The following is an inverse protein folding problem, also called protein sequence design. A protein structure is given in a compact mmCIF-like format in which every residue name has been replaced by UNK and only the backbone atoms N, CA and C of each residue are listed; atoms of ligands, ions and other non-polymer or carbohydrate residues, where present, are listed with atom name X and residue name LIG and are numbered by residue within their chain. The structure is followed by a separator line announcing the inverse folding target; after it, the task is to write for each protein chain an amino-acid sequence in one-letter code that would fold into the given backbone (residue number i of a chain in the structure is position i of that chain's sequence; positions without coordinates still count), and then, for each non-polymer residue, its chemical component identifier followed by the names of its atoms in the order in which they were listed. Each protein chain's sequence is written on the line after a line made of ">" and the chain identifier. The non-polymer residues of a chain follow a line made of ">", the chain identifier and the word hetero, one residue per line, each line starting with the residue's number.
data_IF_158007328457
#
_entry.id   IF_158007328457
#
_cell.length_a   1.000
_cell.length_b   1.000
_cell.length_c   1.000
_cell.angle_alpha   90.00
_cell.angle_beta   90.00
_cell.angle_gamma   90.00
#
_symmetry.space_group_name_H-M   'P 1'
#
loop_
_entity.id
_entity.type
_entity.pdbx_description
1 polymer ?
#
# COMPACT_ATOMS: atom_id res chain seq x y z
N UNK A 1 35.02 13.71 14.52
CA UNK A 1 33.89 12.76 14.71
C UNK A 1 34.23 12.54 13.38
N UNK A 2 35.11 11.78 13.28
CA UNK A 2 35.61 10.48 11.89
C UNK A 2 34.55 10.61 10.43
N UNK A 3 34.48 11.08 9.18
CA UNK A 3 33.17 11.04 8.64
C UNK A 3 33.32 9.46 8.39
N UNK A 4 31.80 8.47 8.23
CA UNK A 4 31.76 7.58 8.09
C UNK A 4 31.98 7.24 6.39
N UNK A 5 32.60 6.20 5.86
CA UNK A 5 33.05 5.95 4.42
C UNK A 5 31.71 5.48 3.61
N UNK A 6 31.35 5.92 2.24
CA UNK A 6 30.21 5.40 1.60
C UNK A 6 29.82 4.53 1.95
N UNK A 7 30.82 3.62 2.12
CA UNK A 7 30.13 1.64 2.34
C UNK A 7 29.50 1.35 3.39
N UNK A 8 29.98 2.27 4.29
CA UNK A 8 29.75 2.64 5.94
C UNK A 8 28.08 3.30 5.62
N UNK A 9 27.55 3.98 4.96
CA UNK A 9 26.74 4.53 5.31
C UNK A 9 25.51 4.00 4.20
N UNK A 10 25.78 3.14 3.61
CA UNK A 10 25.35 2.07 2.40
C UNK A 10 24.69 0.87 2.95
N UNK A 11 25.75 0.13 4.31
CA UNK A 11 25.75 -0.60 5.21
C UNK A 11 24.42 -0.53 6.48
N UNK A 12 24.72 0.85 6.61
CA UNK A 12 23.81 1.46 7.75
C UNK A 12 22.35 1.25 7.11
N UNK A 13 22.15 1.92 6.23
CA UNK A 13 20.84 2.17 5.98
C UNK A 13 20.18 0.99 5.62
N UNK A 14 20.97 0.06 4.45
CA UNK A 14 20.37 -1.57 4.22
C UNK A 14 20.25 -1.64 5.89
N UNK A 15 20.44 -2.13 6.60
CA UNK A 15 20.25 -2.50 7.58
C UNK A 15 19.48 -1.83 8.73
N UNK A 16 19.18 -0.84 8.56
CA UNK A 16 17.84 -0.02 9.26
C UNK A 16 16.70 -0.56 8.19
N UNK A 17 16.46 -0.48 6.84
CA UNK A 17 15.61 -0.72 6.56
C UNK A 17 15.37 -2.29 6.23
N UNK A 18 16.30 -2.96 6.16
CA UNK A 18 15.55 -4.31 7.08
C UNK A 18 15.24 -4.62 7.90
N UNK A 19 15.47 -4.20 9.28
CA UNK A 19 15.02 -4.19 10.54
C UNK A 19 14.04 -3.19 10.59
N UNK A 20 13.60 -2.14 9.77
CA UNK A 20 12.15 -1.30 9.62
C UNK A 20 11.11 -2.29 9.13
N UNK A 21 11.36 -2.72 8.03
CA UNK A 21 11.07 -4.13 7.30
C UNK A 21 10.49 -4.71 8.40
N UNK A 22 11.23 -5.80 8.80
CA UNK A 22 10.90 -7.17 9.78
C UNK A 22 9.88 -6.44 10.98
N UNK A 23 10.48 -5.59 11.44
CA UNK A 23 9.80 -4.55 12.75
C UNK A 23 7.99 -4.60 12.23
N UNK A 24 7.72 -3.99 10.69
CA UNK A 24 6.82 -3.86 10.52
C UNK A 24 5.86 -5.21 9.66
N UNK A 25 6.94 -5.93 9.49
CA UNK A 25 5.90 -7.55 9.90
C UNK A 25 5.04 -8.39 10.77
N UNK A 26 6.46 -7.80 11.80
CA UNK A 26 5.72 -8.37 13.18
C UNK A 26 4.23 -7.40 13.92
N UNK A 27 4.45 -6.30 13.39
CA UNK A 27 3.21 -5.65 13.91
C UNK A 27 2.17 -5.65 13.11
N UNK A 28 2.37 -6.01 12.10
CA UNK A 28 1.16 -6.23 11.16
C UNK A 28 0.67 -7.95 11.35
N UNK A 29 1.54 -8.76 11.86
CA UNK A 29 0.91 -9.87 12.46
C UNK A 29 0.32 -9.43 13.97
N UNK A 30 0.80 -9.03 14.67
CA UNK A 30 0.02 -8.45 15.75
C UNK A 30 -0.88 -7.87 15.40
N UNK A 31 -1.51 -6.98 14.85
CA UNK A 31 -2.31 -6.30 14.18
C UNK A 31 -3.81 -7.06 13.74
N UNK A 32 -2.95 -8.02 12.90
CA UNK A 32 -4.13 -9.11 12.38
C UNK A 32 -4.49 -10.04 13.48
N UNK A 33 -3.86 -10.23 14.71
CA UNK A 33 -3.76 -11.37 15.78
C UNK A 33 -4.99 -10.58 15.97
N UNK A 34 -4.99 -9.48 16.92
CA UNK A 34 -5.86 -8.59 17.40
C UNK A 34 -7.09 -8.17 16.83
N UNK A 35 -7.33 -8.42 15.52
CA UNK A 35 -8.35 -8.51 14.80
C UNK A 35 -9.34 -9.36 15.24
N UNK A 36 -8.37 -10.69 15.48
CA UNK A 36 -9.48 -12.08 15.72
C UNK A 36 -9.48 -12.04 17.57
N UNK A 37 -8.63 -11.62 17.65
CA UNK A 37 -9.13 -11.52 19.45
C UNK A 37 -10.62 -10.52 19.85
N UNK A 38 -10.20 -9.56 18.92
CA UNK A 38 -11.13 -8.54 19.18
C UNK A 38 -13.15 -8.74 18.39
N UNK A 39 -12.83 -9.51 17.40
CA UNK A 39 -14.19 -10.04 16.58
C UNK A 39 -13.79 -10.81 16.22
N UNK A 40 -13.41 -11.97 16.55
CA UNK A 40 -13.19 -13.41 16.59
C UNK A 40 -13.17 -14.25 15.06
N UNK A 41 -12.87 -14.93 14.82
CA UNK A 41 -12.66 -15.14 13.51
C UNK A 41 -14.28 -15.80 12.22
N UNK A 42 -14.93 -15.15 12.11
CA UNK A 42 -16.00 -15.32 11.58
C UNK A 42 -16.83 -13.86 10.94
N UNK A 43 -17.82 -13.51 10.97
CA UNK A 43 -18.56 -12.47 9.96
C UNK A 43 -17.55 -11.35 10.06
N UNK A 44 -17.46 -10.67 10.95
CA UNK A 44 -16.85 -9.17 11.56
C UNK A 44 -15.20 -9.63 10.42
N UNK A 45 -14.65 -10.41 10.84
CA UNK A 45 -13.11 -10.77 10.24
C UNK A 45 -13.00 -10.74 9.09
N UNK A 46 -13.86 -11.63 8.60
CA UNK A 46 -13.81 -12.31 7.17
C UNK A 46 -14.63 -11.13 6.55
N UNK A 47 -15.50 -10.26 6.58
CA UNK A 47 -16.15 -9.12 5.89
C UNK A 47 -15.03 -7.74 5.92
N UNK A 48 -14.45 -7.58 7.47
CA UNK A 48 -13.40 -6.42 7.27
C UNK A 48 -11.96 -6.84 6.34
N UNK A 49 -11.31 -8.20 6.59
CA UNK A 49 -10.18 -8.54 5.45
C UNK A 49 -10.75 -8.08 3.89
N UNK A 50 -11.76 -9.00 3.76
CA UNK A 50 -12.27 -8.98 2.50
C UNK A 50 -12.45 -7.23 1.77
N UNK A 51 -13.30 -6.51 2.83
CA UNK A 51 -13.36 -5.38 2.17
C UNK A 51 -12.05 -4.52 2.26
N UNK A 52 -11.06 -4.72 3.25
CA UNK A 52 -9.89 -4.03 2.97
C UNK A 52 -8.66 -4.44 1.48
N UNK A 53 -9.17 -5.73 1.08
CA UNK A 53 -8.01 -6.45 0.16
C UNK A 53 -8.61 -6.22 -0.72
N UNK A 54 -10.01 -5.44 -1.37
CA UNK A 54 -10.54 -4.92 -2.76
C UNK A 54 -10.02 -3.64 -2.78
N UNK A 55 -9.83 -2.50 -2.14
CA UNK A 55 -9.65 -1.40 -2.46
C UNK A 55 -7.82 -1.48 -2.88
N UNK A 56 -6.94 -2.07 -2.03
CA UNK A 56 -5.55 -2.86 -2.43
C UNK A 56 -5.41 -3.09 -3.47
N UNK A 57 -6.38 -4.39 -3.74
CA UNK A 57 -5.72 -5.10 -5.22
C UNK A 57 -6.40 -4.40 -6.30
N UNK A 58 -7.40 -3.58 -6.13
CA UNK A 58 -7.58 -2.76 -7.20
C UNK A 58 -6.42 -1.66 -7.85
N UNK A 59 -5.63 -1.19 -6.64
CA UNK A 59 -4.50 -0.28 -6.92
C UNK A 59 -3.54 -1.12 -6.74
N UNK A 60 -3.44 -1.94 -6.52
CA UNK A 60 -2.25 -3.10 -7.19
C UNK A 60 -2.15 -3.27 -8.61
N UNK A 61 -3.22 -3.80 -9.16
CA UNK A 61 -3.51 -3.85 -10.55
C UNK A 61 -3.44 -2.51 -12.01
N UNK A 62 -3.83 -1.69 -11.12
CA UNK A 62 -3.55 -0.12 -11.76
C UNK A 62 -2.64 0.24 -11.74
N UNK A 63 -2.29 0.40 -10.49
CA UNK A 63 -0.91 1.40 -10.38
C UNK A 63 0.08 0.78 -9.79
N UNK A 64 0.41 -0.94 -9.35
CA UNK A 64 1.33 -1.76 -8.91
C UNK A 64 2.22 -1.96 -9.53
N UNK A 65 2.90 -1.59 -9.41
CA UNK A 65 5.00 -1.55 -10.01
C UNK A 65 5.14 0.04 -11.20
N UNK A 66 4.04 0.39 -11.17
CA UNK A 66 4.55 1.65 -12.11
C UNK A 66 5.08 2.68 -11.33
N UNK A 67 5.31 2.94 -10.20
CA UNK A 67 6.47 3.84 -9.72
C UNK A 67 7.67 3.52 -9.46
N UNK A 68 7.63 1.96 -9.19
CA UNK A 68 9.16 1.77 -9.22
C UNK A 68 10.30 1.09 -10.18
N UNK A 69 9.21 0.43 -11.51
CA UNK A 69 9.45 0.26 -12.67
C UNK A 69 9.31 1.39 -13.89
N UNK A 70 8.75 1.91 -13.66
CA UNK A 70 8.53 3.42 -14.73
C UNK A 70 8.42 5.08 -14.44
N UNK A 71 8.02 4.96 -13.19
CA UNK A 71 8.74 6.43 -12.75
C UNK A 71 9.59 7.17 -11.96
N UNK A 72 10.47 5.94 -11.21
CA UNK A 72 11.61 6.04 -11.03
C UNK A 72 13.03 6.06 -12.15
N UNK A 73 13.39 5.22 -12.89
CA UNK A 73 13.93 5.34 -14.36
C UNK A 73 13.52 7.11 -15.13
N UNK A 74 12.01 7.17 -15.53
CA UNK A 74 12.33 8.47 -16.27
C UNK A 74 12.60 9.50 -15.39
N UNK A 75 11.79 9.72 -14.43
CA UNK A 75 12.31 10.86 -13.19
C UNK A 75 13.94 10.94 -13.35
N UNK A 76 14.68 10.03 -12.77
CA UNK A 76 16.53 10.30 -12.65
C UNK A 76 16.59 10.63 -14.03
N UNK A 77 16.18 9.82 -15.23
CA UNK A 77 16.56 10.95 -16.82
C UNK A 77 16.35 12.22 -16.77
N UNK A 78 15.14 12.22 -16.77
CA UNK A 78 15.13 13.66 -17.03
C UNK A 78 16.00 14.72 -15.81
N UNK A 79 16.10 13.93 -14.65
CA UNK A 79 16.82 14.69 -13.60
C UNK A 79 18.41 14.97 -14.05
N UNK A 80 18.97 13.92 -15.28
CA UNK A 80 20.25 14.21 -15.26
C UNK A 80 20.43 14.56 -16.53
N UNK A 81 19.64 14.48 -17.57
CA UNK A 81 19.74 15.20 -18.77
C UNK A 81 18.90 16.79 -18.54
N UNK A 82 18.10 17.06 -17.71
CA UNK A 82 17.43 18.31 -17.90
C UNK A 82 17.26 19.03 -16.55
N UNK A 83 17.66 18.58 -15.92
CA UNK A 83 17.79 18.90 -14.49
C UNK A 83 17.02 18.95 -13.57
N UNK A 84 16.83 19.48 -12.33
CA UNK A 84 15.54 19.84 -11.64
C UNK A 84 14.34 20.54 -12.05
N UNK A 85 14.29 21.39 -12.49
CA UNK A 85 13.10 22.03 -12.67
C UNK A 85 12.12 21.41 -13.57
N UNK A 86 12.86 20.47 -14.83
CA UNK A 86 11.87 19.54 -15.68
C UNK A 86 11.73 18.44 -14.71
N UNK A 87 12.55 18.00 -14.49
CA UNK A 87 12.17 16.88 -13.50
C UNK A 87 11.26 17.37 -12.60
N UNK A 88 10.91 18.23 -11.59
CA UNK A 88 9.84 18.84 -10.99
C UNK A 88 8.75 18.79 -11.74
N UNK A 89 8.82 19.83 -13.20
CA UNK A 89 7.26 19.71 -14.11
C UNK A 89 6.65 18.29 -14.62
N UNK A 90 7.74 16.80 -14.17
CA UNK A 90 7.26 15.79 -14.23
C UNK A 90 6.62 14.95 -13.28
N UNK A 91 7.13 15.18 -12.11
CA UNK A 91 6.62 14.61 -10.79
C UNK A 91 5.33 15.98 -10.40
N UNK A 92 5.26 16.70 -10.71
CA UNK A 92 3.94 17.84 -11.10
C UNK A 92 2.88 16.86 -11.49
N UNK A 93 2.95 16.52 -12.95
CA UNK A 93 1.92 15.84 -13.99
C UNK A 93 1.73 14.64 -13.11
N UNK A 94 2.62 13.42 -13.16
CA UNK A 94 2.69 12.26 -12.45
C UNK A 94 1.52 12.01 -11.29
N UNK A 95 2.15 12.89 -10.47
CA UNK A 95 1.10 13.13 -9.10
C UNK A 95 -0.11 13.64 -9.32
N UNK A 96 -0.33 14.44 -10.33
CA UNK A 96 -1.76 15.27 -10.55
C UNK A 96 -2.50 13.59 -11.05
N UNK A 97 -1.65 12.91 -12.21
CA UNK A 97 -2.23 11.75 -13.12
C UNK A 97 -2.86 10.70 -11.60
N UNK A 98 -2.06 10.13 -10.77
CA UNK A 98 -2.24 9.31 -10.08
C UNK A 98 -3.33 9.56 -9.23
N UNK A 99 -3.76 11.10 -8.71
CA UNK A 99 -4.62 11.82 -8.13
C UNK A 99 -6.07 11.12 -8.97
N UNK A 100 -5.91 11.63 -10.12
CA UNK A 100 -7.14 11.61 -10.84
C UNK A 100 -7.18 10.19 -11.08
N UNK A 101 -6.80 9.23 -11.05
CA UNK A 101 -6.60 7.70 -11.33
C UNK A 101 -7.26 7.16 -10.03
N UNK A 102 -6.35 7.74 -9.13
CA UNK A 102 -7.16 6.98 -7.30
C UNK A 102 -8.47 7.44 -7.45
N UNK A 103 -8.90 8.93 -7.42
CA UNK A 103 -10.21 9.32 -7.41
C UNK A 103 -11.45 8.58 -8.45
N UNK A 104 -10.95 8.60 -9.46
CA UNK A 104 -11.70 7.61 -10.51
C UNK A 104 -11.78 5.82 -9.72
N UNK A 105 -10.68 5.52 -9.29
CA UNK A 105 -11.03 3.89 -8.58
C UNK A 105 -12.29 4.54 -7.26
N UNK A 106 -11.82 5.15 -6.73
CA UNK A 106 -12.73 5.39 -5.31
C UNK A 106 -13.91 5.92 -5.84
N UNK A 107 -14.27 6.65 -6.81
CA UNK A 107 -15.51 6.63 -7.11
C UNK A 107 -16.46 5.73 -7.41
N UNK A 108 -15.68 5.12 -8.73
CA UNK A 108 -15.99 3.51 -9.12
C UNK A 108 -16.05 2.55 -8.14
N UNK A 109 -15.36 2.46 -6.93
CA UNK A 109 -15.36 1.49 -6.21
C UNK A 109 -16.52 1.22 -5.14
N UNK A 110 -16.68 2.58 -5.24
CA UNK A 110 -18.25 2.84 -3.96
C UNK A 110 -19.11 2.69 -4.81
N UNK A 111 -19.02 2.90 -5.99
CA UNK A 111 -20.67 2.64 -6.81
C UNK A 111 -20.60 1.31 -6.85
N UNK A 112 -19.92 0.68 -7.45
CA UNK A 112 -19.71 -0.70 -7.65
C UNK A 112 -19.27 -2.22 -6.59
N UNK A 113 -19.17 -1.41 -5.37
CA UNK A 113 -18.92 -2.14 -4.22
C UNK A 113 -19.26 -3.28 -3.79
N UNK A 114 -21.05 -3.60 -4.29
CA UNK A 114 -21.85 -5.00 -3.95
C UNK A 114 -21.23 -5.72 -4.82
N UNK A 115 -21.23 -5.18 -6.41
CA UNK A 115 -19.84 -6.21 -7.25
C UNK A 115 -18.67 -6.49 -7.28
N UNK A 116 -18.17 -5.50 -6.56
CA UNK A 116 -16.69 -5.73 -6.06
C UNK A 116 -16.61 -7.16 -4.88
N UNK A 117 -17.59 -7.06 -4.38
CA UNK A 117 -17.66 -8.21 -2.98
C UNK A 117 -18.14 -9.13 -3.56
N UNK A 118 -19.06 -9.41 -4.32
CA UNK A 118 -19.27 -10.42 -5.00
C UNK A 118 -18.26 -11.11 -6.10
N UNK A 119 -17.79 -10.45 -6.87
CA UNK A 119 -16.24 -11.02 -7.71
C UNK A 119 -15.27 -11.72 -6.40
N UNK A 120 -15.36 -11.39 -5.56
CA UNK A 120 -14.09 -11.76 -4.47
C UNK A 120 -14.85 -12.74 -3.31
N UNK A 121 -15.87 -12.73 -2.95
CA UNK A 121 -16.32 -13.46 -1.99
C UNK A 121 -18.25 -13.83 -2.56
N UNK A 122 -18.37 -14.57 -3.33
CA UNK A 122 -19.66 -15.04 -3.84
C UNK A 122 -20.96 -15.32 -3.00
N UNK A 123 -20.01 -16.30 -2.05
CA UNK A 123 -20.54 -17.15 -1.06
C UNK A 123 -21.06 -16.67 0.07
N UNK A 124 -20.94 -15.49 0.43
CA UNK A 124 -20.98 -15.29 1.58
C UNK A 124 -22.82 -14.90 1.84
N UNK A 125 -23.21 -14.82 3.06
CA UNK A 125 -24.58 -14.92 3.66
C UNK A 125 -24.35 -13.63 3.50
N UNK A 126 -25.93 -13.05 3.24
CA UNK A 126 -26.57 -11.72 2.99
C UNK A 126 -26.27 -10.55 3.92
N UNK A 127 -26.13 -10.84 5.08
CA UNK A 127 -25.07 -9.90 6.54
C UNK A 127 -23.79 -10.04 6.29
N UNK A 128 -23.06 -11.26 6.02
CA UNK A 128 -21.42 -10.85 6.10
C UNK A 128 -21.20 -10.39 4.55
N UNK A 129 -22.44 -10.38 3.65
CA UNK A 129 -22.05 -9.36 2.18
C UNK A 129 -22.00 -7.71 2.47
N UNK A 130 -23.23 -7.59 3.22
CA UNK A 130 -23.66 -6.13 3.42
C UNK A 130 -22.44 -5.68 4.13
N UNK A 131 -22.28 -6.17 5.51
CA UNK A 131 -21.26 -5.32 6.04
C UNK A 131 -20.29 -5.38 5.18
N UNK A 132 -19.48 -6.17 4.48
CA UNK A 132 -18.01 -6.54 3.48
C UNK A 132 -18.77 -5.12 2.82
N UNK A 133 -19.63 -5.12 2.09
CA UNK A 133 -19.50 -3.65 1.06
C UNK A 133 -20.45 -2.38 1.84
N UNK A 134 -20.24 -2.17 2.79
CA UNK A 134 -20.40 -0.87 3.73
C UNK A 134 -18.69 -0.93 4.26
N UNK A 135 -18.39 -1.73 4.42
CA UNK A 135 -16.82 -1.57 4.95
C UNK A 135 -15.80 -1.36 3.86
N UNK A 136 -16.23 -1.77 2.81
CA UNK A 136 -15.26 -1.64 1.48
C UNK A 136 -15.74 0.08 1.27
N UNK A 137 -17.19 0.43 0.67
CA UNK A 137 -17.18 1.76 0.62
C UNK A 137 -16.28 2.68 1.92
N UNK A 138 -16.31 2.66 3.15
CA UNK A 138 -15.23 3.09 3.90
C UNK A 138 -14.34 3.23 3.62
N UNK A 139 -13.86 2.14 3.31
CA UNK A 139 -11.94 2.00 3.00
C UNK A 139 -11.62 2.64 1.73
N UNK A 140 -12.52 2.50 0.30
CA UNK A 140 -12.02 2.73 -0.76
C UNK A 140 -11.31 4.26 -0.84
N UNK A 141 -11.86 5.50 -0.09
CA UNK A 141 -10.43 6.33 0.22
C UNK A 141 -9.37 6.50 0.14
N UNK A 142 -8.82 5.26 1.26
CA UNK A 142 -7.32 4.66 1.58
C UNK A 142 -6.36 4.93 0.34
N UNK A 143 -6.94 4.52 -1.35
CA UNK A 143 -6.46 4.77 -2.14
C UNK A 143 -6.09 5.41 -2.87
N UNK A 144 -6.45 6.40 -2.12
CA UNK A 144 -5.68 7.87 -2.66
C UNK A 144 -4.64 8.27 -1.76
N UNK A 145 -4.44 7.96 -0.71
CA UNK A 145 -3.66 8.18 0.31
C UNK A 145 -2.37 7.34 -0.05
N UNK A 146 -2.94 6.14 -0.50
CA UNK A 146 -1.59 5.45 -0.71
C UNK A 146 -0.86 5.63 -2.36
N UNK A 147 -1.84 6.06 -3.23
CA UNK A 147 -1.08 6.49 -4.53
C UNK A 147 -0.11 8.11 -3.90
N UNK A 148 -0.49 8.57 -3.61
CA UNK A 148 0.08 9.80 -2.55
C UNK A 148 1.29 9.02 -2.55
N UNK A 149 1.03 8.60 -1.40
CA UNK A 149 2.25 7.73 -0.57
C UNK A 149 3.32 7.32 -1.35
N UNK A 150 2.92 6.40 -2.35
CA UNK A 150 3.86 5.51 -3.21
C UNK A 150 4.37 6.87 -4.23
N UNK A 151 3.67 7.31 -4.75
CA UNK A 151 4.51 8.53 -5.32
C UNK A 151 5.79 9.44 -5.14
N UNK A 152 5.74 9.92 -3.50
CA UNK A 152 6.30 10.45 -3.11
C UNK A 152 7.50 9.89 -2.12
N UNK A 153 7.28 8.29 -2.42
CA UNK A 153 8.13 7.24 -1.40
C UNK A 153 8.84 7.35 -2.85
N UNK A 154 8.37 6.39 -4.14
CA UNK A 154 9.54 6.87 -5.45
C UNK A 154 10.07 7.67 -5.55
N UNK A 155 9.56 8.99 -5.37
CA UNK A 155 10.27 10.45 -5.59
C UNK A 155 11.36 10.61 -4.30
N UNK A 156 11.11 9.81 -2.95
CA UNK A 156 12.29 10.28 -1.90
C UNK A 156 13.27 9.39 -2.46
N UNK A 157 13.23 8.41 -2.62
CA UNK A 157 14.12 6.88 -3.17
C UNK A 157 14.98 7.21 -4.17
N UNK A 158 14.83 8.39 -5.29
CA UNK A 158 15.63 8.83 -6.39
C UNK A 158 16.07 9.73 -5.97
N UNK A 159 15.69 10.27 -4.33
CA UNK A 159 16.65 11.40 -3.92
C UNK A 159 17.56 10.76 -3.22
N UNK A 160 18.13 9.50 -3.01
CA UNK A 160 18.61 8.57 -2.12
C UNK A 160 18.52 8.33 -0.87
N UNK A 161 16.95 9.12 -0.68
CA UNK A 161 16.12 8.90 0.63
C UNK A 161 15.62 7.57 0.96
N UNK A 162 16.18 6.81 1.64
CA UNK A 162 15.55 5.48 1.96
C UNK A 162 14.68 5.12 2.86
N UNK A 163 15.24 5.26 4.50
CA UNK A 163 14.96 5.78 5.57
C UNK A 163 13.45 5.94 5.90
N UNK A 164 12.83 6.89 5.44
CA UNK A 164 11.45 7.41 5.89
C UNK A 164 10.62 6.31 5.00
N UNK A 165 10.77 6.25 3.76
CA UNK A 165 10.31 5.58 3.44
C UNK A 165 9.68 3.88 3.78
N UNK A 166 11.24 3.43 4.67
CA UNK A 166 10.96 2.10 4.89
C UNK A 166 9.96 1.63 6.46
N UNK A 167 10.24 3.06 6.77
CA UNK A 167 9.04 3.46 8.47
C UNK A 167 7.51 3.51 8.07
N UNK A 168 7.29 3.50 6.84
CA UNK A 168 5.86 4.21 6.51
C UNK A 168 4.74 3.08 7.23
N UNK A 169 5.03 2.12 6.66
CA UNK A 169 4.35 0.58 7.05
C UNK A 169 4.22 0.57 8.66
N UNK A 170 5.40 1.11 9.34
CA UNK A 170 5.21 0.76 11.16
C UNK A 170 4.04 2.06 11.33
N UNK A 171 4.18 3.08 11.08
CA UNK A 171 3.02 4.37 11.38
C UNK A 171 1.81 3.45 10.98
N UNK A 172 1.40 3.20 9.81
CA UNK A 172 -0.16 2.78 9.76
C UNK A 172 -0.48 1.50 10.88
N UNK A 173 0.34 0.33 11.00
CA UNK A 173 0.03 -0.94 11.74
C UNK A 173 -0.02 -0.24 13.02
N UNK A 174 1.36 0.80 13.97
CA UNK A 174 1.00 1.34 14.86
C UNK A 174 -0.61 2.24 15.64
N UNK A 175 -0.53 2.87 14.08
CA UNK A 175 -2.06 3.61 14.53
C UNK A 175 -3.22 2.58 14.55
N UNK A 176 -3.20 1.16 14.02
CA UNK A 176 -4.62 0.11 14.26
C UNK A 176 -3.94 -0.38 15.34
N UNK A 177 -3.04 -0.66 15.77
CA UNK A 177 -2.59 -1.32 17.17
C UNK A 177 -3.56 -0.14 18.04
N UNK A 178 -2.99 0.82 18.02
CA UNK A 178 -3.35 1.58 18.98
C UNK A 178 -4.91 2.12 19.09
N UNK A 179 -5.72 1.81 17.85
CA UNK A 179 -6.81 1.56 17.91
C UNK A 179 -7.65 0.34 18.95
N UNK A 180 -7.11 -0.34 18.97
CA UNK A 180 -7.64 -1.49 19.48
C UNK A 180 -7.23 -1.44 21.25
N UNK A 181 -5.86 -0.82 21.72
CA UNK A 181 -5.46 -0.34 22.79
C UNK A 181 -6.30 0.59 23.22
N UNK A 182 -6.98 1.56 22.71
CA UNK A 182 -7.61 2.78 23.22
C UNK A 182 -9.16 2.96 23.50
N UNK A 183 -9.38 2.35 22.03
CA UNK A 183 -10.65 2.14 21.62
C UNK A 183 -11.40 0.82 22.25
N UNK A 184 -11.01 -0.32 21.92
CA UNK A 184 -11.14 -1.77 21.93
C UNK A 184 -12.62 -2.01 20.75
N UNK A 185 -13.93 -2.40 21.44
CA UNK A 185 -14.82 -2.63 20.68
C UNK A 185 -15.76 -1.42 20.66
N UNK A 186 -15.49 -0.42 21.50
CA UNK A 186 -16.54 0.63 21.30
C UNK A 186 -17.36 1.16 20.04
N UNK A 187 -16.39 1.44 19.05
CA UNK A 187 -16.40 1.73 17.35
C UNK A 187 -17.05 0.11 16.71
N UNK A 188 -16.61 -0.39 17.41
CA UNK A 188 -16.77 -1.92 16.45
C UNK A 188 -15.88 -1.74 15.12
N UNK A 189 -16.24 -3.11 14.32
CA UNK A 189 -15.76 -3.02 12.92
C UNK A 189 -15.51 -1.85 12.09
N UNK A 190 -16.87 -0.77 12.12
CA UNK A 190 -16.40 0.26 11.37
C UNK A 190 -15.86 1.58 12.24
N UNK A 191 -15.58 1.48 13.15
CA UNK A 191 -14.55 2.37 13.70
C UNK A 191 -13.20 1.94 12.88
N UNK A 192 -12.86 0.47 13.03
CA UNK A 192 -11.88 0.04 12.76
C UNK A 192 -11.68 0.14 11.37
N UNK A 193 -12.13 0.25 10.33
CA UNK A 193 -12.62 0.59 9.13
C UNK A 193 -12.31 2.48 8.80
N UNK A 194 -12.40 3.00 9.54
CA UNK A 194 -12.19 4.32 9.37
C UNK A 194 -11.10 4.69 9.97
N UNK A 195 -10.35 3.93 10.79
CA UNK A 195 -8.95 3.74 11.65
C UNK A 195 -8.18 3.48 10.44
N UNK A 196 -8.34 2.63 9.53
CA UNK A 196 -7.86 1.73 8.19
C UNK A 196 -7.59 3.55 7.76
N UNK A 197 -8.54 4.29 7.02
CA UNK A 197 -8.36 5.18 6.72
C UNK A 197 -7.38 6.12 6.72
N UNK A 198 -7.48 6.32 8.10
CA UNK A 198 -6.49 7.59 8.73
C UNK A 198 -5.32 6.69 8.77
N UNK A 199 -4.61 5.22 9.10
CA UNK A 199 -3.59 4.90 8.77
C UNK A 199 -3.29 5.41 7.61
N UNK A 200 -3.23 4.91 6.56
CA UNK A 200 -2.82 5.00 5.24
C UNK A 200 -2.66 6.56 5.00
N UNK A 201 -3.61 7.59 5.72
CA UNK A 201 -3.31 8.80 5.43
C UNK A 201 -2.28 9.51 6.25
N UNK A 202 -1.68 8.53 7.36
CA UNK A 202 -0.52 9.13 7.97
C UNK A 202 0.49 8.76 7.15
N UNK A 203 0.79 7.64 6.54
CA UNK A 203 1.48 6.71 5.83
C UNK A 203 1.79 8.22 4.65
N UNK A 204 1.47 8.91 4.49
CA UNK A 204 1.52 9.94 3.64
C UNK A 204 2.04 11.19 4.06
N UNK A 205 1.67 11.33 5.24
CA UNK A 205 1.19 12.69 6.02
C UNK A 205 3.08 13.04 6.64
N UNK A 206 3.70 11.15 7.05
CA UNK A 206 4.54 11.46 7.42
C UNK A 206 5.75 11.69 6.52
N UNK A 207 5.54 11.73 5.00
CA UNK A 207 6.32 11.73 3.90
C UNK A 207 6.61 13.41 3.71
N UNK A 208 5.57 14.10 3.51
CA UNK A 208 5.12 15.63 3.99
C UNK A 208 6.67 16.50 4.61
N UNK A 209 7.21 16.57 5.45
CA UNK A 209 8.63 16.86 5.97
C UNK A 209 9.31 16.75 5.07
N UNK A 210 9.50 15.60 4.85
CA UNK A 210 11.04 15.23 3.95
C UNK A 210 11.23 16.01 2.51
N UNK A 211 9.47 15.51 2.20
CA UNK A 211 9.10 16.05 0.69
C UNK A 211 9.22 17.45 0.44
N UNK A 212 9.19 18.41 1.47
CA UNK A 212 9.59 19.76 1.70
C UNK A 212 11.23 19.90 1.73
N UNK A 213 11.47 19.39 2.85
CA UNK A 213 12.94 19.46 2.43
C UNK A 213 13.97 19.35 1.77
N UNK A 214 13.38 18.70 0.82
CA UNK A 214 13.74 17.85 -0.93
C UNK A 214 13.42 19.52 -1.62
N UNK A 215 12.87 20.65 -1.20
CA UNK A 215 12.28 21.51 -2.21
C UNK A 215 11.32 21.43 -3.22
N UNK A 216 10.64 19.92 -2.76
CA UNK A 216 9.60 19.99 -3.55
C UNK A 216 8.42 20.86 -3.82
N UNK A 217 7.43 21.34 -4.39
CA UNK A 217 6.36 22.39 -4.77
C UNK A 217 5.63 21.80 -5.53
N UNK A 218 4.22 20.88 -4.89
CA UNK A 218 3.56 20.37 -5.53
C UNK A 218 2.76 21.13 -5.99
N UNK A 219 2.45 21.67 -7.84
CA UNK A 219 1.51 22.34 -8.32
C UNK A 219 0.85 21.54 -9.24
N UNK A 220 -0.71 21.06 -8.94
CA UNK A 220 -1.45 20.37 -10.10
C UNK A 220 -1.49 20.73 -11.66
N UNK A 221 -1.10 19.91 -12.24
CA UNK A 221 -1.11 20.04 -13.67
C UNK A 221 -1.38 19.01 -15.08
N UNK A 222 -2.55 19.36 -15.25
CA UNK A 222 -3.39 18.39 -16.20
C UNK A 222 -3.09 18.02 -17.62
N UNK A 223 -1.36 18.82 -18.04
CA UNK A 223 -0.98 18.68 -19.11
C UNK A 223 -0.37 17.15 -19.35
N UNK A 224 -1.30 16.40 -19.61
CA UNK A 224 -1.05 15.37 -20.09
C UNK A 224 0.10 14.50 -21.00
N UNK A 225 -0.62 15.55 -22.41
CA UNK A 225 0.17 15.09 -23.55
C UNK A 225 1.53 15.41 -23.11
N UNK A 226 2.54 14.56 -22.53
CA UNK A 226 3.88 15.18 -22.51
C UNK A 226 4.71 14.12 -22.62
N UNK A 227 5.63 14.13 -23.91
CA UNK A 227 6.68 12.61 -24.17
C UNK A 227 7.30 11.89 -22.85
N UNK A 228 7.45 12.01 -21.55
CA UNK A 228 7.90 11.39 -20.41
C UNK A 228 6.62 10.82 -19.80
N UNK A 229 5.22 11.33 -19.80
CA UNK A 229 4.48 10.64 -19.39
C UNK A 229 3.91 9.69 -20.50
N UNK A 230 3.99 9.35 -21.60
CA UNK A 230 3.81 8.56 -22.60
C UNK A 230 5.01 7.37 -22.75
N UNK A 231 5.99 7.83 -22.49
CA UNK A 231 7.58 6.99 -22.34
C UNK A 231 7.69 6.02 -20.99
N UNK A 232 6.87 6.84 -19.70
CA UNK A 232 6.86 6.18 -18.34
C UNK A 232 5.15 5.25 -18.54
N UNK A 233 4.44 5.53 -19.06
CA UNK A 233 3.50 4.79 -19.46
C UNK A 233 3.98 3.40 -20.75
N UNK A 234 4.65 3.54 -21.58
CA UNK A 234 5.24 2.83 -22.46
C UNK A 234 5.72 1.73 -21.58
N UNK A 235 6.70 2.31 -20.82
CA UNK A 235 7.77 1.04 -19.41
C UNK A 235 6.54 0.32 -18.30
N UNK A 236 5.61 1.34 -18.27
CA UNK A 236 4.28 0.74 -17.24
C UNK A 236 4.05 -0.43 -17.79
N UNK A 237 3.43 -0.79 -18.55
CA UNK A 237 2.59 -1.38 -19.48
C UNK A 237 3.01 -3.12 -19.64
N UNK A 238 3.86 -3.35 -19.70
CA UNK A 238 4.72 -4.79 -19.74
C UNK A 238 5.24 -5.03 -18.01
N UNK A 239 5.10 -4.04 -17.19
CA UNK A 239 5.55 -4.29 -15.74
C UNK A 239 3.82 -4.65 -15.40
N UNK A 240 3.00 -3.84 -15.49
CA UNK A 240 1.62 -4.13 -15.25
C UNK A 240 1.50 -5.27 -14.71
N UNK A 241 1.63 -6.34 -16.43
CA UNK A 241 1.44 -7.53 -16.94
C UNK A 241 1.89 -8.26 -16.00
N UNK A 242 3.57 -8.32 -15.50
CA UNK A 242 4.18 -9.30 -14.55
C UNK A 242 3.87 -8.85 -12.96
N UNK A 243 2.42 -7.52 -12.78
CA UNK A 243 2.43 -7.62 -11.13
C UNK A 243 1.09 -8.12 -11.08
N UNK A 244 0.16 -8.47 -12.00
CA UNK A 244 -0.92 -8.74 -12.06
C UNK A 244 -1.20 -10.15 -11.54
N UNK A 245 -0.23 -10.62 -11.89
CA UNK A 245 -0.29 -12.63 -11.32
C UNK A 245 -0.34 -12.81 -9.53
N UNK A 246 0.02 -11.50 -8.29
CA UNK A 246 0.01 -11.88 -7.00
C UNK A 246 -1.92 -10.99 -7.02
N UNK A 247 -2.20 -10.09 -7.57
CA UNK A 247 -3.48 -9.41 -7.14
C UNK A 247 -4.68 -10.51 -7.49
N UNK A 248 -4.38 -11.59 -9.18
CA UNK A 248 -5.25 -12.13 -8.96
C UNK A 248 -5.26 -13.53 -8.69
N UNK A 249 -3.97 -14.06 -7.96
CA UNK A 249 -4.14 -15.17 -7.02
C UNK A 249 -4.73 -14.35 -5.91
N UNK A 250 -4.45 -13.96 -5.36
CA UNK A 250 -5.37 -12.82 -3.82
C UNK A 250 -7.22 -13.27 -4.25
N UNK A 251 -7.40 -12.29 -5.15
CA UNK A 251 -9.03 -12.40 -5.82
C UNK A 251 -9.27 -13.87 -5.75
N UNK A 252 -8.34 -14.62 -6.39
CA UNK A 252 -8.62 -16.77 -6.40
C UNK A 252 -9.04 -17.53 -5.74
N UNK A 253 -7.80 -17.50 -4.37
CA UNK A 253 -7.88 -17.90 -3.02
C UNK A 253 -8.94 -17.17 -2.48
N UNK A 254 -9.63 -15.86 -2.44
CA UNK A 254 -10.25 -15.29 -1.70
C UNK A 254 -11.83 -15.87 -2.08
N UNK A 255 -12.06 -15.92 -3.29
CA UNK A 255 -13.04 -16.24 -3.73
C UNK A 255 -13.35 -17.67 -3.35
N UNK A 256 -12.34 -18.84 -3.63
CA UNK A 256 -12.32 -19.98 -2.59
C UNK A 256 -12.53 -20.31 -1.52
N UNK A 257 -11.69 -19.40 -0.55
CA UNK A 257 -12.12 -19.39 0.86
C UNK A 257 -13.75 -18.70 1.08
N UNK A 258 -14.16 -17.96 0.56
CA UNK A 258 -15.19 -17.39 1.03
C UNK A 258 -16.97 -18.49 1.26
N UNK A 259 -16.16 -20.13 0.69
CA UNK A 259 -17.26 -21.02 0.58
C UNK A 259 -17.09 -21.66 1.98
N UNK A 260 -16.00 -21.06 2.45
CA UNK A 260 -15.80 -21.91 3.97
C UNK A 260 -15.91 -21.11 5.02
N UNK A 261 -16.66 -20.68 6.23
CA UNK A 261 -16.53 -20.34 7.33
C UNK A 261 -15.46 -19.90 8.17
N UNK A 262 -14.80 -18.40 8.07
CA UNK A 262 -13.53 -18.44 8.75
C UNK A 262 -12.36 -18.17 7.75
N UNK A 263 -12.70 -18.76 6.73
CA UNK A 263 -11.39 -19.05 5.96
C UNK A 263 -10.66 -17.93 5.51
N UNK A 264 -11.39 -17.13 5.14
CA UNK A 264 -10.87 -15.82 4.42
C UNK A 264 -9.61 -15.41 5.76
N UNK A 265 -9.96 -15.34 7.27
CA UNK A 265 -9.28 -14.81 8.14
C UNK A 265 -8.22 -15.79 8.61
N UNK A 266 -8.30 -17.43 7.95
CA UNK A 266 -6.94 -18.10 8.43
C UNK A 266 -6.14 -18.26 7.77
N UNK A 267 -6.91 -17.80 5.87
CA UNK A 267 -5.90 -18.16 5.07
C UNK A 267 -4.94 -16.88 5.23
N UNK A 268 -5.22 -15.43 5.04
CA UNK A 268 -4.54 -13.96 5.58
C UNK A 268 -3.69 -14.73 6.85
N UNK A 269 -4.18 -15.29 7.77
CA UNK A 269 -3.14 -15.15 9.02
C UNK A 269 -1.82 -15.90 8.43
N UNK A 270 -2.45 -17.40 8.04
CA UNK A 270 -1.32 -18.16 7.78
C UNK A 270 -0.09 -18.00 6.47
N UNK A 271 -0.96 -16.81 5.50
CA UNK A 271 -0.06 -16.08 4.54
C UNK A 271 1.10 -15.51 5.42
N UNK A 272 0.38 -14.48 6.44
CA UNK A 272 1.17 -13.73 7.22
C UNK A 272 2.07 -14.23 7.86
N UNK A 273 1.86 -15.35 8.79
CA UNK A 273 3.08 -16.30 9.23
C UNK A 273 4.03 -16.94 7.92
N UNK A 274 3.29 -17.54 6.98
CA UNK A 274 4.47 -17.66 5.95
C UNK A 274 5.51 -16.96 5.34
N UNK A 275 4.99 -15.82 5.14
CA UNK A 275 5.92 -14.63 4.77
C UNK A 275 7.16 -14.34 6.07
N UNK A 276 6.43 -14.26 7.18
CA UNK A 276 7.71 -13.81 8.39
C UNK A 276 8.58 -15.36 8.18
N UNK A 277 8.57 -16.39 7.99
CA UNK A 277 9.12 -17.32 8.24
C UNK A 277 9.91 -17.40 6.67
N UNK A 278 9.67 -17.59 5.74
CA UNK A 278 10.27 -17.26 4.26
C UNK A 278 11.40 -16.06 4.40
N UNK A 279 10.82 -14.91 4.90
CA UNK A 279 11.59 -13.96 4.95
C UNK A 279 13.14 -14.26 5.93
N UNK A 280 12.79 -15.14 7.14
CA UNK A 280 13.62 -15.33 7.88
C UNK A 280 14.66 -16.50 7.47
N UNK A 281 14.27 -17.59 6.67
CA UNK A 281 14.62 -19.15 6.12
C UNK A 281 15.83 -18.20 4.78
N UNK A 282 15.23 -17.16 4.18
CA UNK A 282 15.91 -16.61 2.70
C UNK A 282 17.41 -16.17 3.27
N UNK A 283 17.21 -15.22 4.15
CA UNK A 283 18.24 -14.30 4.70
C UNK A 283 19.60 -15.22 5.25
N UNK A 284 18.89 -16.22 5.82
CA UNK A 284 20.14 -17.26 6.36
C UNK A 284 20.26 -17.97 5.67
N UNK A 285 20.01 -18.28 4.04
CA UNK A 285 20.56 -19.09 2.89
C UNK A 285 21.83 -18.12 2.55
N UNK A 286 21.39 -17.00 2.16
CA UNK A 286 22.50 -16.07 1.58
C UNK A 286 23.22 -15.84 2.57
N UNK A 287 23.39 -15.88 3.58
CA UNK A 287 24.45 -15.96 4.33
C UNK A 287 25.63 -17.12 4.62
N UNK A 288 24.95 -18.16 3.83
CA UNK A 288 25.83 -19.53 3.77
C UNK A 288 26.58 -19.84 2.53
#
# INVERSE_FOLDING_TARGET
>A
MKGKTSGQKMLLTAGFMAMATLLSKVLGLVRDSLLTAYFGSGLESDAFLTASTIPTTLFDVIIGGVISAAFIPVFNDIMSKKGKDEAMKFVNKFVTLIVCITLFIVVGGIIFRDVLVNIQAPNYTADKHNLAAQLTAIMFPMVIFTGLAFSFVGLLQSFGEYNIPSIISLVSNLAIILYYVVFGKKFGIYGLSVTMVIAWSLQFIILIPWIKKFGVKYRPDFKFKDPYIKQMLLLAGPMLISTWVQPLYSIVNQRFASNIDSAVTYIQQSNRLYIICLLYTSDAADEL
#
